data_IF_331620159891
#
_entry.id   IF_331620159891
#
_cell.length_a   1.000
_cell.length_b   1.000
_cell.length_c   1.000
_cell.angle_alpha   90.00
_cell.angle_beta   90.00
_cell.angle_gamma   90.00
#
_symmetry.space_group_name_H-M   'P 1'
#
loop_
_entity.id
_entity.type
_entity.pdbx_description
1 polymer ?
#
# COMPACT_ATOMS: atom_id res chain seq x y z
N UNK A 1 19.24 -2.06 -19.22
CA UNK A 1 19.21 -3.33 -19.89
C UNK A 1 19.95 -3.02 -20.84
N UNK A 2 20.53 -4.11 -21.72
CA UNK A 2 20.88 -4.16 -23.01
C UNK A 2 19.88 -4.17 -24.22
N UNK A 3 19.96 -3.55 -25.58
CA UNK A 3 19.18 -3.20 -26.18
C UNK A 3 18.46 -4.72 -27.06
N UNK A 4 17.25 -4.83 -26.78
CA UNK A 4 16.78 -6.19 -27.95
C UNK A 4 16.17 -6.83 -26.71
N UNK A 5 16.52 -7.14 -25.10
CA UNK A 5 15.62 -7.93 -24.53
C UNK A 5 14.61 -7.69 -24.29
N UNK A 6 13.82 -8.50 -23.99
CA UNK A 6 12.41 -8.71 -23.73
C UNK A 6 12.16 -8.00 -22.18
N UNK A 7 11.50 -6.85 -22.05
CA UNK A 7 11.16 -6.37 -20.70
C UNK A 7 9.65 -7.18 -19.96
N UNK A 8 8.61 -7.33 -20.81
CA UNK A 8 7.52 -7.54 -20.38
C UNK A 8 7.03 -8.49 -21.61
N UNK A 9 5.99 -9.80 -21.51
CA UNK A 9 5.08 -10.12 -22.69
C UNK A 9 3.52 -10.38 -22.50
N UNK A 10 3.20 -9.83 -22.64
CA UNK A 10 1.25 -10.30 -22.89
C UNK A 10 0.79 -11.58 -23.47
N UNK A 11 0.31 -12.28 -22.78
CA UNK A 11 -0.48 -13.28 -23.09
C UNK A 11 -1.62 -13.68 -22.83
N UNK A 12 -2.52 -13.97 -24.00
CA UNK A 12 -4.10 -14.01 -23.69
C UNK A 12 -4.39 -15.44 -24.85
N UNK A 13 -5.73 -15.34 -24.56
CA UNK A 13 -6.66 -16.40 -25.37
C UNK A 13 -6.56 -16.26 -26.98
N UNK A 14 -6.45 -15.27 -27.37
CA UNK A 14 -6.60 -14.59 -28.80
C UNK A 14 -5.30 -14.21 -28.85
N UNK A 15 -4.45 -15.09 -29.81
CA UNK A 15 -2.84 -14.88 -30.52
C UNK A 15 -3.02 -13.41 -30.84
N UNK A 16 -3.51 -12.41 -31.36
CA UNK A 16 -3.98 -11.83 -31.72
C UNK A 16 -3.29 -10.49 -30.42
N UNK A 17 -3.17 -10.86 -29.53
CA UNK A 17 -3.06 -10.10 -27.98
C UNK A 17 -1.55 -10.17 -27.29
N UNK A 18 -0.75 -11.25 -28.10
CA UNK A 18 0.42 -11.90 -27.43
C UNK A 18 1.25 -10.82 -28.53
N UNK A 19 2.09 -9.96 -27.23
CA UNK A 19 2.92 -9.14 -27.53
C UNK A 19 4.07 -9.32 -26.71
N UNK A 20 5.28 -9.02 -27.17
CA UNK A 20 6.47 -9.17 -26.44
C UNK A 20 7.27 -7.30 -26.42
N UNK A 21 7.44 -7.06 -25.68
CA UNK A 21 7.82 -5.62 -25.46
C UNK A 21 9.38 -5.71 -24.83
N UNK A 22 10.45 -5.17 -26.06
CA UNK A 22 11.87 -5.23 -25.90
C UNK A 22 12.35 -3.86 -25.84
N UNK A 23 13.36 -3.61 -25.01
CA UNK A 23 14.29 -2.61 -25.26
C UNK A 23 14.62 -2.17 -26.06
N UNK A 24 14.64 -0.72 -26.97
CA UNK A 24 14.80 0.03 -28.63
C UNK A 24 16.02 0.58 -28.24
N UNK A 25 16.46 1.03 -27.32
CA UNK A 25 18.02 1.63 -27.16
C UNK A 25 19.20 1.09 -26.52
N UNK A 26 20.25 1.14 -26.18
CA UNK A 26 21.22 1.06 -25.68
C UNK A 26 21.28 1.65 -24.13
N UNK A 27 21.21 0.73 -23.21
CA UNK A 27 21.23 1.25 -21.70
C UNK A 27 22.54 3.03 -21.63
N UNK A 28 21.89 3.70 -21.08
CA UNK A 28 22.81 5.14 -20.89
C UNK A 28 24.15 4.60 -19.68
N UNK A 29 23.39 4.06 -18.78
CA UNK A 29 24.82 3.44 -17.90
C UNK A 29 24.54 1.75 -17.66
N UNK A 30 25.45 1.47 -17.32
CA UNK A 30 25.54 -0.43 -16.90
C UNK A 30 25.71 -0.93 -15.40
N UNK A 31 26.40 0.37 -15.03
CA UNK A 31 27.23 -0.04 -13.80
C UNK A 31 27.13 0.75 -12.65
N UNK A 32 26.05 1.73 -12.23
CA UNK A 32 25.12 2.48 -11.13
C UNK A 32 23.95 1.35 -10.86
N UNK A 33 24.73 1.50 -9.44
CA UNK A 33 23.52 0.70 -9.09
C UNK A 33 22.22 1.38 -8.57
N UNK A 34 21.56 0.11 -8.97
CA UNK A 34 19.73 0.42 -9.03
C UNK A 34 18.99 -0.13 -7.70
N UNK A 35 18.58 0.45 -6.96
CA UNK A 35 17.72 0.69 -5.71
C UNK A 35 16.35 0.86 -6.06
N UNK A 36 15.28 -0.25 -6.21
CA UNK A 36 13.74 0.30 -6.35
C UNK A 36 12.80 0.02 -5.14
N UNK A 37 12.47 1.19 -4.49
CA UNK A 37 11.68 0.88 -3.61
C UNK A 37 10.05 0.91 -3.48
N UNK A 38 9.67 -0.06 -3.38
CA UNK A 38 7.85 -0.65 -3.06
C UNK A 38 7.35 -0.71 -2.54
N UNK A 39 6.05 -0.98 -2.55
CA UNK A 39 5.01 -0.80 -0.84
C UNK A 39 4.09 -1.97 -1.64
N UNK A 40 2.97 -1.95 -0.98
CA UNK A 40 1.62 -2.39 -1.40
C UNK A 40 0.91 -1.59 -2.40
N UNK A 41 1.14 -0.23 -2.19
CA UNK A 41 0.45 0.08 -3.36
C UNK A 41 1.20 0.44 -4.78
N UNK A 42 2.09 -0.19 -5.09
CA UNK A 42 3.08 -0.05 -6.46
C UNK A 42 2.57 -1.45 -7.19
N UNK A 43 1.98 -0.84 -7.89
CA UNK A 43 0.58 -1.35 -9.02
C UNK A 43 1.29 -1.40 -10.65
N UNK A 44 0.42 -2.48 -10.89
CA UNK A 44 0.88 -2.60 -12.68
C UNK A 44 1.86 -2.48 -13.23
N UNK A 45 2.00 -1.06 -13.99
CA UNK A 45 3.24 -1.02 -14.91
C UNK A 45 4.78 -0.74 -14.01
N UNK A 46 4.55 -0.24 -12.72
CA UNK A 46 5.22 -0.16 -11.61
C UNK A 46 6.23 -1.30 -11.50
N UNK A 47 4.96 -2.23 -11.53
CA UNK A 47 5.51 -3.81 -11.23
C UNK A 47 6.33 -4.51 -12.05
N UNK A 48 5.73 -4.11 -13.34
CA UNK A 48 6.48 -4.44 -14.45
C UNK A 48 7.44 -4.04 -14.65
N UNK A 49 7.87 -2.99 -14.48
CA UNK A 49 9.67 -1.90 -14.46
C UNK A 49 10.50 -2.63 -13.06
N UNK A 50 9.67 -3.00 -12.08
CA UNK A 50 10.41 -3.15 -11.26
C UNK A 50 10.74 -4.92 -10.98
N UNK A 51 9.74 -5.91 -11.67
CA UNK A 51 9.83 -6.81 -11.44
C UNK A 51 10.83 -7.52 -13.19
N UNK A 52 11.34 -6.44 -14.02
CA UNK A 52 11.98 -6.59 -15.00
C UNK A 52 13.44 -6.46 -14.04
N UNK A 53 13.84 -5.29 -13.96
CA UNK A 53 14.62 -5.43 -13.14
C UNK A 53 15.41 -5.92 -12.04
N UNK A 54 14.37 -6.72 -11.19
CA UNK A 54 14.32 -7.70 -10.45
C UNK A 54 14.78 -8.78 -11.36
N UNK A 55 14.16 -9.38 -12.22
CA UNK A 55 14.67 -10.55 -13.18
C UNK A 55 15.87 -11.31 -14.01
N UNK A 56 16.06 -9.46 -14.16
CA UNK A 56 17.19 -9.17 -14.88
C UNK A 56 18.73 -9.10 -14.00
N UNK A 57 18.39 -9.44 -12.87
CA UNK A 57 19.89 -9.01 -11.45
C UNK A 57 20.01 -7.95 -11.41
N UNK A 58 19.37 -6.52 -12.25
CA UNK A 58 19.92 -5.31 -12.64
C UNK A 58 19.74 -4.02 -11.72
N UNK A 59 18.85 -4.88 -10.73
CA UNK A 59 18.11 -3.42 -9.08
C UNK A 59 18.19 -4.70 -8.01
N UNK A 60 18.25 -3.97 -6.90
CA UNK A 60 17.82 -4.75 -5.81
C UNK A 60 16.15 -4.11 -5.82
N UNK A 61 15.19 -5.24 -5.10
CA UNK A 61 14.08 -4.38 -4.73
C UNK A 61 14.17 -4.60 -3.05
N UNK A 62 13.41 -3.37 -2.83
CA UNK A 62 13.85 -3.01 -1.31
C UNK A 62 12.24 -2.18 -0.95
N UNK A 63 11.58 -2.86 0.26
CA UNK A 63 10.30 -2.23 0.96
C UNK A 63 9.46 -3.52 0.72
N UNK A 64 8.10 -3.48 0.98
CA UNK A 64 6.91 -4.46 1.21
C UNK A 64 6.36 -5.17 -0.13
N UNK A 65 5.81 -5.97 0.26
CA UNK A 65 5.08 -6.59 -1.03
C UNK A 65 4.30 -5.75 -1.93
N UNK A 66 4.94 -5.70 -3.24
CA UNK A 66 3.57 -5.15 -4.47
C UNK A 66 2.13 -5.07 -4.19
N UNK A 67 1.48 -5.08 -5.25
CA UNK A 67 -0.39 -5.52 -4.85
C UNK A 67 -0.55 -6.35 -6.14
N UNK A 68 0.46 -6.62 -7.02
CA UNK A 68 -0.34 -8.09 -8.01
C UNK A 68 -0.90 -7.42 -8.62
N UNK A 69 -1.13 -6.34 -9.46
CA UNK A 69 -1.56 -6.32 -10.39
C UNK A 69 -1.09 -6.59 -11.93
N UNK A 70 -1.35 -8.18 -12.13
CA UNK A 70 -0.85 -8.54 -13.84
C UNK A 70 -2.18 -8.84 -15.01
N UNK A 71 -2.93 -8.49 -15.12
CA UNK A 71 -4.10 -8.94 -16.02
C UNK A 71 -4.48 -7.37 -16.93
N UNK A 72 -3.90 -7.87 -18.45
CA UNK A 72 -4.34 -6.35 -18.86
C UNK A 72 -5.96 -6.06 -19.91
N UNK A 73 -6.24 -5.06 -19.02
CA UNK A 73 -7.85 -4.90 -19.69
C UNK A 73 -7.84 -3.71 -20.50
N UNK A 74 -8.61 -3.69 -22.02
CA UNK A 74 -8.92 -2.87 -22.60
C UNK A 74 -10.28 -2.34 -22.53
N UNK A 75 -10.98 -1.48 -22.31
CA UNK A 75 -11.84 -0.69 -23.40
C UNK A 75 -12.69 -0.90 -24.58
N UNK A 76 -13.70 -1.23 -24.73
CA UNK A 76 -14.48 -1.68 -25.55
C UNK A 76 -15.61 -0.75 -25.88
N UNK A 77 -15.79 -0.19 -26.77
CA UNK A 77 -17.22 0.71 -27.20
C UNK A 77 -18.02 -0.08 -27.52
N UNK A 78 -19.49 -0.18 -26.90
CA UNK A 78 -20.77 -0.31 -26.98
C UNK A 78 -21.47 0.54 -27.37
N UNK A 79 -23.04 0.22 -28.01
CA UNK A 79 -23.75 0.92 -28.68
C UNK A 79 -24.56 1.81 -27.36
N UNK A 80 -25.29 2.97 -28.06
CA UNK A 80 -25.29 3.66 -27.27
C UNK A 80 -24.56 4.75 -26.25
N UNK A 81 -23.38 4.38 -26.49
CA UNK A 81 -22.12 5.62 -25.24
C UNK A 81 -22.12 4.67 -24.64
N UNK A 82 -21.93 3.56 -24.39
CA UNK A 82 -21.50 3.03 -23.42
C UNK A 82 -20.33 2.14 -23.71
N UNK A 83 -19.25 1.63 -22.31
CA UNK A 83 -17.87 1.14 -23.07
C UNK A 83 -17.97 -0.01 -21.78
N UNK A 84 -17.41 -1.44 -22.19
CA UNK A 84 -17.11 -2.47 -21.94
C UNK A 84 -15.49 -2.53 -21.65
N UNK A 85 -15.00 -2.74 -20.19
CA UNK A 85 -14.06 -3.32 -20.20
C UNK A 85 -13.83 -4.46 -19.31
N UNK A 86 -12.91 -5.00 -20.70
CA UNK A 86 -12.27 -6.44 -21.01
C UNK A 86 -11.18 -6.92 -20.30
N UNK A 87 -10.91 -8.06 -19.78
CA UNK A 87 -9.42 -8.62 -19.81
C UNK A 87 -9.30 -9.33 -21.07
N UNK A 88 -8.35 -9.17 -21.42
CA UNK A 88 -7.59 -9.72 -22.85
C UNK A 88 -6.50 -10.76 -22.55
N UNK A 89 -5.30 -10.27 -21.76
CA UNK A 89 -4.39 -11.05 -21.50
C UNK A 89 -3.66 -10.77 -20.31
N UNK A 90 -2.56 -11.36 -19.65
CA UNK A 90 -1.68 -11.34 -18.42
C UNK A 90 -0.34 -10.95 -18.87
N UNK A 91 0.12 -10.33 -17.96
CA UNK A 91 1.69 -9.75 -18.06
C UNK A 91 2.08 -10.84 -17.92
N UNK A 92 3.40 -10.83 -18.49
CA UNK A 92 4.95 -11.97 -18.02
C UNK A 92 5.97 -10.93 -18.04
N UNK A 93 6.78 -11.16 -16.58
CA UNK A 93 7.84 -10.06 -16.84
C UNK A 93 9.25 -11.36 -17.20
N UNK A 94 10.82 -11.07 -17.12
CA UNK A 94 11.44 -11.85 -17.66
C UNK A 94 11.82 -13.28 -17.40
N UNK A 95 11.68 -13.55 -16.26
CA UNK A 95 11.58 -14.94 -16.02
C UNK A 95 10.44 -15.79 -16.41
N UNK A 96 9.38 -15.13 -16.72
CA UNK A 96 8.22 -15.91 -17.32
C UNK A 96 7.47 -15.95 -16.24
N UNK A 97 7.45 -15.60 -15.34
CA UNK A 97 6.18 -15.27 -14.08
C UNK A 97 5.26 -13.97 -14.16
N UNK A 98 4.41 -14.53 -13.81
CA UNK A 98 2.90 -13.31 -13.76
C UNK A 98 2.83 -13.37 -12.49
N UNK A 99 2.69 -11.91 -12.11
CA UNK A 99 2.99 -10.89 -10.76
C UNK A 99 0.87 -10.80 -10.05
N UNK A 100 -0.07 -11.38 -11.27
CA UNK A 100 -1.09 -11.25 -10.80
C UNK A 100 -1.56 -12.27 -9.22
N UNK A 101 -1.60 -11.21 -8.44
CA UNK A 101 -2.11 -11.82 -7.17
C UNK A 101 -3.24 -12.25 -6.66
N UNK A 102 -4.53 -12.35 -7.73
CA UNK A 102 -6.21 -12.60 -7.45
C UNK A 102 -6.44 -13.60 -8.65
N UNK A 103 -7.45 -14.26 -8.22
CA UNK A 103 -7.86 -15.13 -8.91
C UNK A 103 -9.24 -14.79 -9.18
N UNK A 104 -10.07 -14.14 -10.15
CA UNK A 104 -11.62 -14.25 -10.64
C UNK A 104 -12.52 -15.33 -10.86
N UNK A 105 -12.94 -15.58 -10.17
CA UNK A 105 -14.43 -16.69 -10.45
C UNK A 105 -15.39 -15.81 -11.49
N UNK A 106 -15.63 -16.79 -12.35
CA UNK A 106 -16.64 -15.82 -13.39
C UNK A 106 -18.30 -16.34 -12.92
N UNK A 107 -18.44 -17.41 -12.26
CA UNK A 107 -19.95 -17.98 -11.62
C UNK A 107 -19.78 -17.34 -9.75
N UNK A 108 -19.38 -16.63 -9.22
CA UNK A 108 -19.89 -16.32 -8.21
C UNK A 108 -19.69 -14.68 -7.39
N UNK A 109 -20.70 -14.16 -8.29
CA UNK A 109 -20.92 -12.42 -8.43
C UNK A 109 -19.65 -11.72 -8.63
N UNK A 110 -18.26 -12.20 -9.35
CA UNK A 110 -17.46 -11.15 -9.61
C UNK A 110 -16.06 -11.67 -8.09
N UNK A 111 -16.74 -12.81 -7.37
CA UNK A 111 -15.70 -12.53 -6.32
C UNK A 111 -14.33 -13.10 -6.87
N UNK A 112 -13.31 -12.62 -5.58
CA UNK A 112 -11.71 -12.86 -5.92
C UNK A 112 -11.07 -13.86 -4.91
N UNK A 113 -10.33 -14.14 -5.46
CA UNK A 113 -9.70 -14.86 -3.71
C UNK A 113 -8.04 -14.71 -4.22
N UNK A 114 -7.26 -14.70 -3.60
CA UNK A 114 -5.47 -13.88 -2.80
C UNK A 114 -5.24 -15.74 -3.52
N UNK A 115 -4.43 -15.63 -4.35
CA UNK A 115 -3.67 -17.18 -4.79
C UNK A 115 -2.42 -17.24 -3.35
N UNK A 116 -3.03 -18.52 -3.03
CA UNK A 116 -2.29 -19.26 -1.81
C UNK A 116 -0.98 -19.32 -1.79
N UNK A 117 0.07 -19.26 -0.92
CA UNK A 117 1.51 -19.24 -1.06
C UNK A 117 1.79 -20.76 -1.60
N UNK A 118 1.18 -21.74 -0.99
CA UNK A 118 1.25 -23.10 -1.56
C UNK A 118 1.07 -23.61 -3.01
N UNK A 119 0.22 -22.56 -4.09
CA UNK A 119 0.36 -22.85 -5.27
C UNK A 119 1.14 -21.99 -5.98
N UNK A 120 1.72 -21.16 -5.66
CA UNK A 120 3.04 -20.73 -6.45
C UNK A 120 3.76 -21.42 -6.99
N UNK A 121 4.26 -21.17 -7.85
CA UNK A 121 5.05 -21.86 -8.74
C UNK A 121 6.66 -20.73 -8.81
N UNK A 122 7.76 -21.37 -8.57
CA UNK A 122 9.30 -20.77 -8.57
C UNK A 122 9.49 -20.85 -10.02
N UNK A 123 10.22 -19.59 -10.46
CA UNK A 123 10.88 -19.02 -11.36
C UNK A 123 12.42 -18.76 -10.44
N UNK A 124 13.28 -18.70 -11.90
CA UNK A 124 14.72 -17.78 -11.37
C UNK A 124 15.07 -16.75 -12.16
N UNK A 125 15.70 -15.56 -11.65
CA UNK A 125 16.29 -14.46 -12.12
C UNK A 125 17.45 -15.08 -13.11
N UNK A 126 17.83 -14.21 -13.99
CA UNK A 126 19.09 -14.19 -14.84
C UNK A 126 20.59 -14.74 -14.20
N UNK A 127 20.53 -14.33 -12.90
CA UNK A 127 21.68 -15.21 -12.17
C UNK A 127 21.15 -16.39 -10.98
N UNK A 128 19.95 -16.88 -11.00
CA UNK A 128 19.73 -17.96 -10.72
C UNK A 128 18.88 -17.88 -9.06
N UNK A 129 18.27 -16.51 -8.88
CA UNK A 129 17.76 -16.55 -7.77
C UNK A 129 16.86 -16.84 -7.76
N UNK A 130 15.91 -17.38 -6.47
CA UNK A 130 14.26 -17.91 -6.48
C UNK A 130 13.39 -16.71 -6.63
N UNK A 131 12.58 -16.86 -7.64
CA UNK A 131 11.56 -15.70 -7.35
C UNK A 131 9.68 -16.83 -7.42
N UNK A 132 8.81 -16.27 -6.80
CA UNK A 132 7.78 -16.63 -7.27
C UNK A 132 6.56 -16.05 -8.12
N UNK A 133 6.11 -16.59 -8.70
CA UNK A 133 4.80 -15.87 -9.57
C UNK A 133 3.14 -16.19 -8.42
N UNK A 134 2.60 -15.18 -9.08
CA UNK A 134 0.94 -15.04 -8.49
C UNK A 134 1.51 -14.21 -6.78
N UNK A 135 1.19 -12.84 -7.00
CA UNK A 135 1.50 -12.48 -6.02
C UNK A 135 2.05 -11.04 -5.31
N UNK A 136 2.18 -9.98 -6.61
CA UNK A 136 3.12 -9.18 -6.72
C UNK A 136 4.41 -9.36 -6.87
N UNK A 137 5.42 -8.45 -6.64
CA UNK A 137 6.86 -8.59 -6.78
C UNK A 137 7.04 -8.35 -5.09
N UNK A 138 8.09 -9.54 -4.31
CA UNK A 138 8.18 -9.99 -2.97
C UNK A 138 9.63 -9.18 -3.37
N UNK A 139 10.15 -7.86 -2.47
CA UNK A 139 11.30 -7.31 -2.43
C UNK A 139 12.29 -8.05 -2.06
N UNK A 140 13.28 -8.34 -2.70
CA UNK A 140 14.79 -8.64 -2.40
C UNK A 140 15.50 -8.82 -0.57
N UNK A 141 15.22 -7.11 -0.12
CA UNK A 141 15.64 -6.24 1.43
C UNK A 141 13.63 -6.45 1.34
N UNK A 142 13.39 -6.86 2.97
CA UNK A 142 12.19 -6.60 2.90
C UNK A 142 12.26 -5.49 3.98
N UNK A 143 11.67 -4.45 4.03
CA UNK A 143 11.85 -3.36 4.97
C UNK A 143 10.24 -2.64 5.16
N UNK A 144 9.73 -3.28 6.37
CA UNK A 144 8.49 -2.98 6.63
C UNK A 144 8.71 -1.59 7.60
N UNK A 145 7.52 -0.47 6.61
CA UNK A 145 7.25 0.57 7.25
C UNK A 145 7.08 0.36 8.77
N UNK A 146 7.50 2.09 9.22
CA UNK A 146 6.67 1.95 10.58
C UNK A 146 5.42 2.24 10.34
N UNK A 147 4.91 1.91 10.78
CA UNK A 147 3.06 1.83 11.99
C UNK A 147 2.92 3.57 12.27
N UNK A 148 2.71 4.09 11.48
CA UNK A 148 2.26 5.61 12.37
C UNK A 148 0.90 5.18 12.99
N UNK A 149 1.21 5.62 14.29
CA UNK A 149 -0.28 5.08 15.10
C UNK A 149 -1.31 6.36 14.45
N UNK A 150 -2.49 5.76 14.59
CA UNK A 150 -3.68 6.23 13.94
C UNK A 150 -3.75 8.20 14.21
N UNK A 151 -3.15 8.58 15.30
CA UNK A 151 -3.27 9.82 15.96
C UNK A 151 -2.23 10.72 14.78
N UNK A 152 -1.26 10.05 14.22
CA UNK A 152 -0.15 10.91 13.93
C UNK A 152 -0.65 10.84 12.71
N UNK A 153 -1.25 9.71 12.07
CA UNK A 153 -1.97 9.91 10.62
C UNK A 153 -3.17 10.91 10.38
N UNK A 154 -3.52 10.80 11.29
CA UNK A 154 -5.01 11.99 11.31
C UNK A 154 -4.22 13.34 11.70
N UNK A 155 -3.64 13.72 12.64
CA UNK A 155 -3.19 14.99 12.90
C UNK A 155 -2.48 15.36 11.45
N UNK A 156 -1.74 14.60 10.70
CA UNK A 156 -0.56 14.94 9.24
C UNK A 156 -2.15 15.12 8.26
N UNK A 157 -2.77 13.96 8.41
CA UNK A 157 -3.58 14.43 7.15
C UNK A 157 -5.06 15.60 7.40
N UNK A 158 -5.04 15.78 8.57
CA UNK A 158 -6.29 17.10 8.41
C UNK A 158 -5.84 17.99 8.05
N UNK A 159 -6.98 18.30 7.08
CA UNK A 159 -6.73 19.12 6.19
C UNK A 159 -7.75 20.69 6.49
N UNK A 160 -8.54 20.64 7.86
CA UNK A 160 -9.73 21.29 7.94
C UNK A 160 -8.71 22.44 8.88
N UNK A 161 -8.99 23.66 9.17
CA UNK A 161 -8.80 24.73 9.23
C UNK A 161 -8.25 24.87 10.92
N UNK A 162 -7.95 23.65 11.26
CA UNK A 162 -6.84 23.47 12.63
C UNK A 162 -6.01 22.50 11.86
N UNK A 163 -4.65 23.29 11.27
CA UNK A 163 -3.52 22.37 10.93
C UNK A 163 -3.12 22.93 12.03
N UNK A 164 -3.08 21.73 13.27
CA UNK A 164 -2.69 21.82 14.20
C UNK A 164 -0.73 21.73 14.06
N UNK A 165 -0.96 20.61 13.33
CA UNK A 165 0.58 19.99 13.32
C UNK A 165 1.71 21.00 12.30
N UNK A 166 1.32 21.63 11.40
CA UNK A 166 2.07 22.86 10.45
C UNK A 166 1.62 23.93 11.46
N UNK A 167 1.22 24.19 12.09
CA UNK A 167 1.07 25.63 12.87
C UNK A 167 2.23 25.21 14.28
N UNK A 168 2.36 24.34 14.61
CA UNK A 168 3.41 24.04 15.69
C UNK A 168 4.40 23.80 14.52
N UNK A 169 4.57 22.85 13.63
CA UNK A 169 6.03 23.14 13.03
C UNK A 169 6.65 24.39 12.98
N UNK A 170 5.93 25.17 12.02
CA UNK A 170 6.06 26.53 11.83
C UNK A 170 7.01 27.15 13.08
N UNK A 171 6.32 27.25 13.95
CA UNK A 171 6.58 28.11 15.49
C UNK A 171 7.42 27.37 16.06
N UNK A 172 7.27 25.96 15.83
CA UNK A 172 9.12 25.41 16.47
C UNK A 172 10.39 25.84 15.67
N UNK A 173 10.34 25.48 14.46
CA UNK A 173 11.72 26.39 13.24
C UNK A 173 11.75 28.03 13.84
N UNK A 174 10.48 28.61 13.71
CA UNK A 174 11.14 29.82 14.01
C UNK A 174 11.66 30.22 15.36
N UNK A 175 11.33 29.68 16.18
CA UNK A 175 11.97 29.16 17.91
C UNK A 175 13.51 28.83 17.37
N UNK A 176 13.63 27.58 16.70
CA UNK A 176 14.90 26.78 16.55
C UNK A 176 15.61 27.14 15.40
N UNK A 177 16.11 27.84 15.09
CA UNK A 177 16.64 28.22 13.80
C UNK A 177 17.21 27.34 12.98
N UNK A 178 18.16 26.45 13.83
CA UNK A 178 18.94 25.45 13.31
C UNK A 178 18.24 24.23 13.99
N UNK A 179 17.74 23.02 13.44
CA UNK A 179 17.11 22.09 13.27
C UNK A 179 18.09 20.51 13.13
N UNK A 180 17.91 19.92 13.78
CA UNK A 180 19.65 18.52 13.81
C UNK A 180 18.41 17.67 12.65
N UNK A 181 19.63 17.09 11.89
CA UNK A 181 19.27 15.90 10.86
C UNK A 181 18.66 15.03 11.47
N UNK A 182 17.44 14.69 10.37
CA UNK A 182 16.19 13.49 10.83
C UNK A 182 16.61 12.43 11.46
N UNK A 183 17.79 12.01 11.21
CA UNK A 183 18.25 11.07 11.85
C UNK A 183 19.06 11.22 13.53
N UNK A 184 19.34 12.15 14.02
CA UNK A 184 19.41 12.65 15.20
C UNK A 184 18.54 13.57 15.87
N UNK A 185 17.36 14.02 14.97
CA UNK A 185 16.13 14.76 15.82
C UNK A 185 15.61 14.05 16.67
N UNK A 186 15.55 14.35 17.99
CA UNK A 186 14.98 14.14 19.17
C UNK A 186 14.05 15.65 19.40
N UNK A 187 12.58 15.31 20.08
CA UNK A 187 11.83 16.65 20.19
C UNK A 187 12.24 16.51 21.92
N UNK A 188 12.17 17.62 22.66
CA UNK A 188 12.00 17.93 23.84
C UNK A 188 11.21 17.68 24.37
N UNK A 189 10.86 17.00 25.65
CA UNK A 189 9.57 17.12 26.72
C UNK A 189 9.10 18.00 27.05
N UNK A 190 9.42 19.29 26.91
CA UNK A 190 8.82 20.32 27.35
C UNK A 190 8.39 21.05 25.78
N UNK A 191 8.89 20.64 24.69
CA UNK A 191 8.52 20.94 23.55
C UNK A 191 7.38 19.88 23.20
N UNK A 192 6.95 18.87 23.33
CA UNK A 192 5.84 17.82 23.08
C UNK A 192 5.18 18.13 24.11
N UNK A 193 5.18 18.30 25.29
CA UNK A 193 3.79 19.08 26.34
C UNK A 193 3.28 20.47 25.68
N UNK A 194 4.30 21.49 25.14
CA UNK A 194 3.63 22.58 24.38
C UNK A 194 2.69 21.57 22.93
N UNK A 195 3.17 20.78 22.40
CA UNK A 195 2.56 20.24 21.03
C UNK A 195 0.93 19.70 21.69
N UNK A 196 1.51 18.70 22.65
CA UNK A 196 -0.10 18.01 23.40
C UNK A 196 -1.07 19.16 23.89
N UNK A 197 -0.53 20.37 24.16
CA UNK A 197 -1.26 21.36 24.93
C UNK A 197 -1.65 22.05 23.62
N UNK A 198 -1.46 21.93 22.71
CA UNK A 198 -1.77 22.72 21.56
C UNK A 198 -2.81 21.53 20.47
N UNK A 199 -2.99 20.34 20.66
CA UNK A 199 -3.26 19.64 20.13
C UNK A 199 -4.74 19.20 20.80
N UNK A 200 -5.12 19.38 22.36
CA UNK A 200 -5.86 19.51 23.18
C UNK A 200 -6.79 20.17 22.89
N UNK A 201 -5.75 21.60 23.36
CA UNK A 201 -6.71 23.06 23.16
C UNK A 201 -7.74 23.47 21.73
N UNK A 202 -7.16 23.15 20.57
CA UNK A 202 -8.06 23.16 19.26
C UNK A 202 -8.89 22.03 18.97
N UNK A 203 -9.39 21.50 20.43
CA UNK A 203 -10.38 20.81 19.61
C UNK A 203 -10.32 19.44 19.05
N UNK A 204 -9.19 19.20 18.80
CA UNK A 204 -8.99 18.61 17.80
C UNK A 204 -9.47 17.08 17.65
N UNK A 205 -10.39 15.95 17.41
CA UNK A 205 -11.10 14.41 17.18
C UNK A 205 -10.52 13.57 16.05
N UNK A 206 -10.34 12.87 16.50
CA UNK A 206 -10.58 12.16 14.85
C UNK A 206 -11.76 10.87 14.88
N UNK A 207 -12.12 10.05 14.27
CA UNK A 207 -13.11 9.01 14.35
C UNK A 207 -12.04 7.45 14.50
N UNK A 208 -11.88 7.01 15.01
CA UNK A 208 -11.57 5.35 15.20
C UNK A 208 -12.33 4.28 14.48
N UNK A 209 -11.40 3.65 13.37
CA UNK A 209 -11.76 2.33 12.30
C UNK A 209 -12.43 1.48 13.96
N UNK A 210 -12.29 1.19 14.85
CA UNK A 210 -12.57 0.12 15.49
C UNK A 210 -14.29 1.04 16.50
N UNK A 211 -14.57 2.14 16.99
CA UNK A 211 -15.49 2.74 17.17
C UNK A 211 -16.67 2.59 16.32
N UNK A 212 -16.07 2.97 14.75
CA UNK A 212 -17.15 2.84 13.45
C UNK A 212 -17.51 1.76 13.34
N UNK A 213 -16.69 0.73 13.33
CA UNK A 213 -16.62 -1.18 13.46
C UNK A 213 -17.61 -1.42 14.44
N UNK A 214 -17.45 -1.33 15.74
CA UNK A 214 -18.61 -1.83 16.86
C UNK A 214 -20.07 -0.55 16.57
N UNK A 215 -19.74 0.58 16.28
CA UNK A 215 -21.40 1.00 15.59
C UNK A 215 -21.85 0.15 14.53
N UNK A 216 -20.98 0.02 13.44
CA UNK A 216 -21.70 -0.57 12.26
C UNK A 216 -21.72 -2.43 12.97
N UNK A 217 -21.40 -2.87 13.63
CA UNK A 217 -21.52 -4.24 14.24
C UNK A 217 -23.21 -3.87 15.15
N UNK A 218 -23.77 -3.24 16.26
CA UNK A 218 -24.33 -3.03 16.60
C UNK A 218 -25.39 -2.36 16.13
N UNK A 219 -25.49 -1.83 15.28
CA UNK A 219 -26.89 -1.63 14.47
C UNK A 219 -27.18 -3.05 13.29
N UNK A 220 -26.24 -4.15 12.98
CA UNK A 220 -26.53 -5.40 12.26
C UNK A 220 -26.73 -6.02 13.19
N UNK A 221 -26.24 -6.07 14.91
CA UNK A 221 -27.35 -7.11 15.86
C UNK A 221 -28.33 -6.34 16.10
N UNK A 222 -28.59 -5.64 16.30
CA UNK A 222 -30.28 -4.75 16.34
C UNK A 222 -31.13 -5.15 15.25
N UNK A 223 -31.16 -5.59 13.70
CA UNK A 223 -31.36 -5.85 13.05
C UNK A 223 -32.11 -7.09 12.59
N UNK A 224 -30.79 -8.36 12.79
CA UNK A 224 -30.98 -9.21 13.73
C UNK A 224 -31.93 -9.71 14.80
N UNK A 225 -31.59 -8.61 15.33
CA UNK A 225 -32.61 -8.99 16.86
C UNK A 225 -31.95 -9.75 18.29
N UNK A 226 -30.60 -9.63 17.77
CA UNK A 226 -29.97 -10.39 19.11
C UNK A 226 -29.00 -9.45 20.04
N UNK A 227 -29.27 -8.18 19.61
CA UNK A 227 -28.67 -6.88 20.10
C UNK A 227 -29.25 -6.63 21.56
N UNK A 228 -30.16 -7.37 22.51
CA UNK A 228 -31.02 -7.10 23.92
C UNK A 228 -30.40 -7.96 24.72
N UNK A 229 -29.83 -9.13 24.46
CA UNK A 229 -28.93 -9.92 24.89
C UNK A 229 -27.80 -9.90 25.16
N UNK A 230 -26.70 -9.29 24.23
CA UNK A 230 -25.51 -8.73 23.77
C UNK A 230 -25.27 -7.04 24.55
N UNK A 231 -26.13 -6.51 24.99
CA UNK A 231 -26.31 -5.10 25.35
C UNK A 231 -25.28 -4.74 26.37
N UNK A 232 -25.14 -5.76 27.51
CA UNK A 232 -24.27 -5.61 28.44
C UNK A 232 -22.77 -5.50 27.76
N UNK A 233 -22.59 -6.26 26.69
CA UNK A 233 -21.38 -6.78 26.02
C UNK A 233 -20.97 -5.39 25.04
N UNK A 234 -22.16 -5.09 24.48
CA UNK A 234 -21.60 -3.97 23.82
C UNK A 234 -21.31 -2.39 24.16
N UNK A 235 -21.37 -2.11 25.94
CA UNK A 235 -21.72 -1.15 26.60
C UNK A 235 -20.39 -0.94 27.35
N UNK A 236 -19.90 -2.44 27.69
CA UNK A 236 -18.76 -2.68 28.38
C UNK A 236 -17.90 -2.47 27.21
N UNK A 237 -17.95 -2.84 25.44
CA UNK A 237 -16.84 -2.22 25.15
C UNK A 237 -16.87 -1.51 24.62
N UNK A 238 -17.87 -0.68 24.38
CA UNK A 238 -17.84 0.81 23.91
C UNK A 238 -16.81 1.88 24.81
N UNK A 239 -16.97 1.58 26.37
CA UNK A 239 -16.33 2.17 27.39
C UNK A 239 -14.83 1.68 27.28
N UNK A 240 -14.47 0.31 26.84
CA UNK A 240 -13.48 0.23 26.58
C UNK A 240 -12.32 1.11 25.71
N UNK A 241 -13.43 1.25 24.76
CA UNK A 241 -12.69 1.53 23.49
C UNK A 241 -12.82 3.44 23.17
N UNK A 242 -13.85 3.62 24.36
CA UNK A 242 -13.85 5.19 24.12
C UNK A 242 -12.33 5.69 23.91
N UNK A 243 -12.78 6.91 23.08
CA UNK A 243 -11.46 8.00 22.14
C UNK A 243 -10.86 8.66 23.40
N UNK A 244 -10.10 8.72 23.74
CA UNK A 244 -9.05 9.75 24.37
C UNK A 244 -7.98 10.18 23.60
N UNK A 245 -8.26 11.35 23.24
CA UNK A 245 -6.85 12.47 22.55
C UNK A 245 -5.81 12.40 23.42
N UNK A 246 -5.89 12.80 23.92
CA UNK A 246 -4.94 13.01 25.41
C UNK A 246 -3.68 11.32 25.64
N UNK A 247 -4.82 10.48 25.90
CA UNK A 247 -4.28 8.91 26.09
C UNK A 247 -3.44 8.76 24.85
N UNK A 248 -4.02 8.74 23.99
CA UNK A 248 -3.13 8.38 22.49
C UNK A 248 -2.21 9.40 22.17
N UNK A 249 -1.99 10.41 22.70
CA UNK A 249 -0.35 11.48 22.55
C UNK A 249 0.68 10.75 23.39
N UNK A 250 -0.20 10.38 24.81
CA UNK A 250 1.04 9.80 25.62
C UNK A 250 1.57 8.63 25.26
N UNK A 251 0.61 7.96 24.35
CA UNK A 251 1.54 6.43 23.48
C UNK A 251 2.28 6.55 22.49
N UNK A 252 2.71 7.86 22.11
CA UNK A 252 2.76 8.47 20.32
C UNK A 252 3.74 9.47 20.71
N UNK A 253 4.94 9.56 21.33
CA UNK A 253 6.11 10.89 21.42
C UNK A 253 6.70 10.10 20.58
N UNK A 254 6.82 8.95 20.14
CA UNK A 254 8.30 9.14 19.01
C UNK A 254 7.65 8.45 17.58
N UNK A 255 6.10 8.85 17.27
CA UNK A 255 5.91 9.40 15.83
C UNK A 255 5.14 10.42 15.70
#
# INVERSE_FOLDING_TARGET
>A
VPKGVTVVSNRGKLKRANHDYKTTSEPIDTVIPIVVMVNGNSASAAEIVTGALQDMDRAVVLGTKTYGKGLVQMPIDLPYNCEMKVTTSRYYIPSGRCIQARKYRHNDGGSSEVIADSTKRKFYTLNGREVLDAGGITPDVVVEGDSLPNIAYYLAAARDSNEVLLNYEVDYIAKHPTVAQPADFELSDEDYAEFKKRVLDSGFTYDRTSEKFLKDLEQLTRFEGYYDDAKPEFEALKKKLSHNVAKDLEYNKQA
#
